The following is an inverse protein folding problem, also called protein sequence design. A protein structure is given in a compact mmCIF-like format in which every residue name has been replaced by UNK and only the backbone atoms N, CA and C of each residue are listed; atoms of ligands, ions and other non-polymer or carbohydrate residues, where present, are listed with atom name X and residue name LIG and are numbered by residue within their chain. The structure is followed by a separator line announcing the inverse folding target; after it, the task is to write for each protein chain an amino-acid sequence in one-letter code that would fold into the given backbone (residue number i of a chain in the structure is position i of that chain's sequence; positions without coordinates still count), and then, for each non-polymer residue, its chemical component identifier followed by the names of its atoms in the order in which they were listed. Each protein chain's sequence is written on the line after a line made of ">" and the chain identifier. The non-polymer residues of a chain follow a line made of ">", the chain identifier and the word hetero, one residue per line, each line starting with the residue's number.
data_IF_976161338304
#
_entry.id   IF_976161338304
#
_cell.length_a   1.000
_cell.length_b   1.000
_cell.length_c   1.000
_cell.angle_alpha   90.00
_cell.angle_beta   90.00
_cell.angle_gamma   90.00
#
_symmetry.space_group_name_H-M   'P 1'
#
loop_
_entity.id
_entity.type
_entity.pdbx_description
1 polymer ?
#
# COMPACT_ATOMS: atom_id res chain seq x y z
N UNK A 1 -16.63 -3.31 -37.72
CA UNK A 1 -16.36 -2.24 -36.83
C UNK A 1 -16.95 -2.71 -35.37
N UNK A 2 -16.81 -3.61 -34.80
CA UNK A 2 -16.77 -4.07 -33.30
C UNK A 2 -15.63 -4.95 -32.71
N UNK A 3 -15.05 -4.89 -33.21
CA UNK A 3 -13.85 -5.54 -31.74
C UNK A 3 -12.83 -4.23 -31.53
N UNK A 4 -13.62 -2.87 -31.66
CA UNK A 4 -12.47 -1.87 -31.19
C UNK A 4 -13.12 -0.84 -30.02
N UNK A 5 -14.17 -1.80 -29.22
CA UNK A 5 -14.63 -1.19 -28.33
C UNK A 5 -14.52 -1.84 -26.70
N UNK A 6 -14.16 -3.04 -26.87
CA UNK A 6 -13.56 -4.33 -25.88
C UNK A 6 -12.17 -3.98 -25.11
N UNK A 7 -11.55 -2.74 -25.15
CA UNK A 7 -9.80 -2.14 -24.88
C UNK A 7 -9.94 -1.22 -23.78
N UNK A 8 -11.50 -0.44 -23.42
CA UNK A 8 -11.23 1.07 -22.78
C UNK A 8 -11.70 0.88 -20.87
N UNK A 9 -12.04 -0.70 -20.55
CA UNK A 9 -12.38 -0.57 -19.48
C UNK A 9 -11.64 -1.78 -18.60
N UNK A 10 -10.04 -1.66 -18.19
CA UNK A 10 -10.00 -2.54 -17.50
C UNK A 10 -9.50 -1.56 -16.29
N UNK A 11 -10.92 -1.27 -15.37
CA UNK A 11 -10.94 -0.21 -14.40
C UNK A 11 -10.30 -0.98 -13.22
N UNK A 12 -9.32 -0.05 -12.65
CA UNK A 12 -8.41 -0.01 -11.27
C UNK A 12 -8.95 -1.42 -10.47
N UNK A 13 -8.77 -2.39 -10.57
CA UNK A 13 -8.99 -3.77 -9.89
C UNK A 13 -7.96 -4.06 -8.74
N UNK A 14 -8.17 -3.31 -7.85
CA UNK A 14 -7.25 -3.72 -6.30
C UNK A 14 -6.94 -5.06 -5.98
N UNK A 15 -8.36 -5.63 -6.83
CA UNK A 15 -7.70 -7.69 -6.71
C UNK A 15 -6.66 -7.77 -7.27
N UNK A 16 -6.12 -8.53 -6.93
CA UNK A 16 -4.39 -8.77 -7.49
C UNK A 16 -5.11 -10.01 -8.55
N UNK A 17 -5.92 -10.86 -8.16
CA UNK A 17 -6.82 -11.53 -8.96
C UNK A 17 -8.10 -11.50 -8.85
N UNK A 18 -9.52 -11.62 -9.56
CA UNK A 18 -10.58 -11.63 -9.20
C UNK A 18 -10.70 -13.42 -9.30
N UNK A 19 -11.79 -13.38 -7.72
CA UNK A 19 -12.19 -14.74 -7.42
C UNK A 19 -12.57 -15.34 -8.64
N UNK A 20 -12.45 -16.50 -8.49
CA UNK A 20 -12.42 -17.44 -9.55
C UNK A 20 -13.56 -18.28 -9.53
N UNK A 21 -14.56 -18.29 -8.67
CA UNK A 21 -16.06 -18.07 -8.97
C UNK A 21 -16.45 -17.19 -7.56
N UNK A 22 -18.02 -16.43 -7.66
CA UNK A 22 -18.38 -15.88 -6.67
C UNK A 22 -19.32 -17.02 -5.60
N UNK A 23 -18.57 -16.18 -4.16
CA UNK A 23 -19.33 -16.75 -3.17
C UNK A 23 -20.63 -17.13 -2.51
N UNK A 24 -20.90 -18.40 -2.65
CA UNK A 24 -22.08 -18.90 -2.95
C UNK A 24 -23.33 -19.46 -1.39
N UNK A 25 -22.40 -19.35 -0.68
CA UNK A 25 -23.44 -20.34 0.74
C UNK A 25 -22.48 -19.07 2.03
N UNK A 26 -23.25 -19.16 2.97
CA UNK A 26 -22.56 -18.46 4.37
C UNK A 26 -21.00 -19.15 4.51
N UNK A 27 -21.59 -20.63 5.02
CA UNK A 27 -20.70 -21.80 4.85
C UNK A 27 -19.16 -21.48 4.62
N UNK A 28 -19.32 -21.34 2.69
CA UNK A 28 -18.30 -20.95 2.34
C UNK A 28 -17.81 -19.25 2.47
N UNK A 29 -18.35 -18.39 2.89
CA UNK A 29 -17.53 -16.88 3.50
C UNK A 29 -16.96 -17.33 4.39
N UNK A 30 -17.90 -17.95 5.29
CA UNK A 30 -17.24 -17.88 6.49
C UNK A 30 -15.79 -19.35 6.87
N UNK A 31 -15.75 -19.94 5.56
CA UNK A 31 -14.30 -20.83 5.48
C UNK A 31 -13.74 -19.92 4.96
N UNK A 32 -13.51 -19.12 3.70
CA UNK A 32 -12.49 -18.20 3.11
C UNK A 32 -12.77 -16.95 4.56
N UNK A 33 -13.30 -16.49 5.49
CA UNK A 33 -12.62 -15.16 6.00
C UNK A 33 -11.99 -16.07 7.72
N UNK A 34 -12.35 -16.71 7.79
CA UNK A 34 -11.31 -18.05 8.52
C UNK A 34 -9.94 -18.35 8.13
N UNK A 35 -9.80 -18.38 6.86
CA UNK A 35 -8.41 -18.61 6.06
C UNK A 35 -7.66 -17.50 6.25
N UNK A 36 -8.64 -16.26 5.69
CA UNK A 36 -8.12 -15.30 5.37
C UNK A 36 -7.62 -14.35 6.58
N UNK A 37 -8.54 -14.38 7.95
CA UNK A 37 -8.14 -14.05 9.14
C UNK A 37 -6.39 -14.64 9.92
N UNK A 38 -6.57 -15.94 9.77
CA UNK A 38 -5.56 -16.89 10.13
C UNK A 38 -4.46 -16.36 9.41
N UNK A 39 -4.34 -16.05 8.52
CA UNK A 39 -3.43 -15.76 7.87
C UNK A 39 -2.41 -14.36 7.58
N UNK A 40 -3.30 -13.31 8.29
CA UNK A 40 -3.27 -12.03 8.63
C UNK A 40 -2.44 -12.46 10.32
N UNK A 41 -3.07 -13.26 11.25
CA UNK A 41 -2.60 -13.38 12.45
C UNK A 41 -1.38 -13.93 12.07
N UNK A 42 -1.22 -14.43 11.58
CA UNK A 42 0.63 -15.21 11.16
C UNK A 42 1.24 -14.00 11.01
N UNK A 43 1.00 -13.16 9.58
CA UNK A 43 1.95 -12.92 8.99
C UNK A 43 2.12 -11.15 9.83
N UNK A 44 1.08 -10.80 10.82
CA UNK A 44 1.66 -9.92 11.49
C UNK A 44 2.29 -10.60 12.93
N UNK A 45 2.41 -11.83 12.96
CA UNK A 45 3.21 -12.22 14.16
C UNK A 45 4.21 -12.20 13.30
N UNK A 46 4.91 -12.49 12.22
CA UNK A 46 5.98 -12.80 12.04
C UNK A 46 6.54 -11.27 11.31
N UNK A 47 5.96 -9.95 10.92
CA UNK A 47 5.97 -8.24 11.34
C UNK A 47 6.51 -8.21 12.95
N UNK A 48 5.71 -8.32 13.68
CA UNK A 48 5.73 -7.52 15.16
C UNK A 48 7.02 -8.35 15.72
N UNK A 49 7.71 -9.78 15.41
CA UNK A 49 8.30 -10.85 15.82
C UNK A 49 9.85 -9.55 15.23
N UNK A 50 10.01 -9.36 13.86
CA UNK A 50 10.95 -8.96 12.89
C UNK A 50 11.27 -7.49 13.44
N UNK A 51 10.29 -6.59 14.04
CA UNK A 51 10.08 -5.64 14.76
C UNK A 51 11.23 -5.89 16.41
N UNK A 52 10.80 -6.59 16.78
CA UNK A 52 11.43 -6.67 18.21
C UNK A 52 12.68 -7.30 18.00
N UNK A 53 13.04 -7.99 17.23
CA UNK A 53 14.88 -8.44 16.66
C UNK A 53 15.47 -7.34 16.30
N UNK A 54 14.54 -6.26 15.89
CA UNK A 54 15.27 -4.95 15.44
C UNK A 54 15.54 -3.72 16.47
N UNK A 55 15.37 -4.22 17.82
CA UNK A 55 14.78 -3.50 18.90
C UNK A 55 13.74 -2.10 18.76
N UNK A 56 12.92 -2.76 17.81
CA UNK A 56 11.70 -1.37 17.50
C UNK A 56 10.27 -1.95 18.12
N UNK A 57 10.61 -1.28 19.78
CA UNK A 57 9.50 -2.44 20.52
C UNK A 57 8.17 -1.55 20.69
N UNK A 58 8.19 -0.37 20.58
CA UNK A 58 6.53 0.44 19.70
C UNK A 58 5.88 -0.39 18.44
N UNK A 59 6.88 -0.39 17.23
CA UNK A 59 6.17 -0.46 16.36
C UNK A 59 5.84 -2.40 15.98
N UNK A 60 6.46 -3.25 17.29
CA UNK A 60 6.25 -4.51 17.55
C UNK A 60 4.31 -4.62 18.36
N UNK A 61 3.91 -3.72 19.28
CA UNK A 61 3.31 -2.98 19.80
C UNK A 61 2.04 -3.07 18.61
N UNK A 62 2.04 -2.27 17.78
CA UNK A 62 0.85 -2.03 16.66
C UNK A 62 0.97 -3.29 15.71
N UNK A 63 1.61 -4.30 15.49
CA UNK A 63 1.69 -5.54 14.88
C UNK A 63 1.09 -6.37 15.96
N UNK A 64 1.57 -6.79 17.41
CA UNK A 64 0.69 -7.77 18.62
C UNK A 64 -0.84 -6.94 18.59
N UNK A 65 -0.65 -5.56 18.36
CA UNK A 65 -2.09 -5.21 18.59
C UNK A 65 -3.15 -5.85 17.43
N UNK A 66 -2.31 -5.56 15.96
CA UNK A 66 -3.12 -6.61 15.09
C UNK A 66 -3.29 -7.98 15.10
N UNK A 67 -2.42 -8.59 15.63
CA UNK A 67 -2.25 -10.18 15.85
C UNK A 67 -3.80 -10.34 16.98
N UNK A 68 -3.88 -9.71 18.20
CA UNK A 68 -4.85 -10.05 18.83
C UNK A 68 -6.52 -9.57 18.49
N UNK A 69 -6.63 -8.74 17.63
CA UNK A 69 -7.83 -8.57 16.62
C UNK A 69 -8.16 -9.44 15.65
N UNK A 70 -7.22 -9.90 15.09
CA UNK A 70 -7.39 -11.15 13.77
C UNK A 70 -7.71 -12.26 14.19
N UNK A 71 -7.19 -12.82 16.25
CA UNK A 71 -7.42 -13.80 16.77
C UNK A 71 -8.67 -13.92 17.58
N UNK A 72 -8.90 -12.68 18.18
CA UNK A 72 -10.64 -12.56 18.26
C UNK A 72 -11.42 -12.54 16.72
N UNK A 73 -11.40 -12.24 15.61
CA UNK A 73 -11.95 -12.33 14.45
C UNK A 73 -12.02 -13.78 14.02
N UNK A 74 -11.11 -15.02 13.94
CA UNK A 74 -11.52 -16.16 14.22
C UNK A 74 -12.07 -16.63 15.15
N UNK A 75 -12.18 -16.53 16.28
CA UNK A 75 -13.07 -16.72 17.52
C UNK A 75 -14.41 -16.79 16.99
N UNK A 76 -14.84 -15.40 16.72
CA UNK A 76 -15.77 -14.54 15.76
C UNK A 76 -16.69 -15.78 14.96
N UNK A 77 -15.91 -15.68 14.25
CA UNK A 77 -16.42 -16.67 12.77
C UNK A 77 -16.19 -18.28 13.29
N UNK A 78 -15.70 -18.69 13.63
CA UNK A 78 -15.56 -20.03 14.60
C UNK A 78 -16.67 -20.25 15.13
N UNK A 79 -17.23 -19.12 16.54
CA UNK A 79 -18.19 -18.89 16.92
C UNK A 79 -19.96 -19.16 16.28
N UNK A 80 -19.32 -18.52 14.83
CA UNK A 80 -20.51 -18.07 13.76
C UNK A 80 -21.14 -19.29 12.96
N UNK A 81 -20.04 -19.87 13.20
CA UNK A 81 -20.12 -21.39 11.72
C UNK A 81 -20.58 -22.45 12.83
N UNK A 82 -19.94 -22.34 13.93
CA UNK A 82 -20.83 -23.46 14.96
C UNK A 82 -22.22 -22.74 15.38
N UNK A 83 -22.68 -21.84 15.62
CA UNK A 83 -24.32 -21.78 15.44
C UNK A 83 -24.97 -21.88 14.12
N UNK A 84 -24.58 -21.42 12.91
CA UNK A 84 -25.23 -21.64 11.72
C UNK A 84 -25.28 -23.43 11.08
N UNK A 85 -23.90 -23.68 11.57
CA UNK A 85 -24.19 -25.30 10.92
C UNK A 85 -23.51 -26.02 11.95
N UNK A 86 -23.69 -25.85 13.11
CA UNK A 86 -22.81 -26.95 14.31
C UNK A 86 -21.53 -27.08 14.10
N UNK A 87 -20.58 -27.00 12.99
CA UNK A 87 -19.55 -27.44 12.81
C UNK A 87 -18.49 -26.01 12.90
N UNK A 88 -17.31 -25.97 12.88
CA UNK A 88 -15.99 -25.16 12.93
C UNK A 88 -16.13 -25.19 11.10
N UNK A 89 -15.45 -23.44 10.95
CA UNK A 89 -15.23 -23.49 9.85
C UNK A 89 -14.36 -24.04 8.70
N UNK A 90 -14.65 -25.40 8.11
CA UNK A 90 -14.24 -26.19 7.18
C UNK A 90 -13.43 -25.57 5.84
N UNK A 91 -12.01 -25.94 5.66
CA UNK A 91 -11.44 -24.97 4.79
C UNK A 91 -11.13 -25.89 3.60
N UNK A 92 -11.91 -27.57 4.08
CA UNK A 92 -12.15 -28.37 2.68
C UNK A 92 -13.16 -27.60 1.63
N UNK A 93 -14.18 -26.87 2.23
CA UNK A 93 -15.02 -26.10 1.24
C UNK A 93 -14.77 -25.73 0.36
N UNK A 94 -13.60 -24.98 0.74
CA UNK A 94 -12.87 -23.80 0.04
C UNK A 94 -12.67 -24.32 -1.56
N UNK A 95 -13.86 -23.50 -2.54
CA UNK A 95 -13.51 -24.06 -3.72
C UNK A 95 -12.05 -23.54 -4.63
N UNK A 96 -11.77 -22.04 -4.29
CA UNK A 96 -10.39 -21.84 -4.38
C UNK A 96 -10.38 -20.65 -2.99
N UNK A 97 -8.73 -20.94 -2.81
CA UNK A 97 -8.50 -19.76 -1.74
C UNK A 97 -8.31 -18.12 -2.69
N UNK A 98 -8.35 -17.23 -1.77
CA UNK A 98 -8.13 -15.45 -2.27
C UNK A 98 -6.94 -16.09 -2.59
N UNK A 99 -6.10 -15.89 -4.09
CA UNK A 99 -4.95 -15.82 -4.17
C UNK A 99 -4.33 -14.14 -4.01
N UNK A 100 -3.04 -14.20 -3.23
CA UNK A 100 -2.38 -12.81 -3.58
C UNK A 100 -3.41 -11.72 -2.86
N UNK A 101 -4.06 -12.30 -1.88
CA UNK A 101 -4.45 -10.98 -0.60
C UNK A 101 -3.15 -10.63 0.23
N UNK A 102 -2.54 -11.72 0.70
CA UNK A 102 -1.08 -11.30 1.21
C UNK A 102 0.19 -11.73 0.34
N UNK A 103 -0.17 -11.27 -1.30
CA UNK A 103 0.97 -11.58 -2.10
C UNK A 103 2.51 -10.97 -1.64
N UNK A 104 3.45 -11.34 -1.19
CA UNK A 104 4.56 -11.26 -0.94
C UNK A 104 5.22 -10.42 -1.80
N UNK A 105 4.86 -9.31 -2.32
CA UNK A 105 5.25 -8.41 -3.56
C UNK A 105 7.05 -8.35 -3.12
N UNK A 106 7.38 -9.55 -3.75
CA UNK A 106 8.73 -9.64 -4.20
C UNK A 106 9.92 -9.06 -3.13
N UNK A 107 9.29 -9.67 -1.49
CA UNK A 107 10.39 -10.47 -0.35
C UNK A 107 11.71 -10.65 -0.93
N UNK A 108 11.58 -11.63 -1.85
CA UNK A 108 12.65 -11.93 -2.17
C UNK A 108 13.70 -11.33 -3.68
N UNK A 109 13.41 -9.65 -3.85
CA UNK A 109 14.25 -8.91 -4.14
C UNK A 109 14.55 -7.71 -3.58
N UNK A 110 13.64 -7.52 -2.23
CA UNK A 110 14.33 -6.54 -1.31
C UNK A 110 15.74 -6.80 -0.52
N UNK A 111 16.63 -6.11 -0.50
CA UNK A 111 17.45 -6.83 0.58
C UNK A 111 16.82 -7.22 2.19
N UNK A 112 17.54 -8.08 2.71
CA UNK A 112 17.70 -8.45 4.48
C UNK A 112 17.61 -7.12 5.26
N UNK A 113 18.78 -6.50 4.60
CA UNK A 113 19.12 -4.82 5.06
C UNK A 113 17.77 -3.91 5.15
N UNK A 114 17.01 -3.96 3.86
CA UNK A 114 16.12 -3.43 3.53
C UNK A 114 14.59 -3.40 3.64
N UNK A 115 14.38 -4.45 4.91
CA UNK A 115 13.24 -4.30 5.47
C UNK A 115 13.16 -3.59 6.46
N UNK A 116 13.00 -2.31 5.94
CA UNK A 116 12.55 -0.74 7.05
C UNK A 116 11.14 -1.28 7.63
N UNK A 117 10.94 -0.98 8.83
CA UNK A 117 9.55 -0.34 9.43
C UNK A 117 8.62 0.19 8.52
N UNK A 118 9.41 1.41 7.54
CA UNK A 118 8.45 1.88 6.63
C UNK A 118 7.71 1.07 5.82
N UNK A 119 8.42 0.34 4.90
CA UNK A 119 8.54 -1.11 4.10
C UNK A 119 7.68 -1.81 4.74
N UNK A 120 7.58 -2.37 5.64
CA UNK A 120 6.59 -3.49 6.48
C UNK A 120 5.55 -2.82 6.75
N UNK A 121 5.05 -1.70 7.28
CA UNK A 121 3.70 -0.69 7.25
C UNK A 121 3.25 -0.65 5.62
N UNK A 122 4.00 -0.25 5.12
CA UNK A 122 3.25 -0.15 3.61
C UNK A 122 2.91 -1.32 2.64
N UNK A 123 3.80 -2.40 3.17
CA UNK A 123 3.31 -3.36 2.43
C UNK A 123 2.07 -4.39 3.25
N UNK A 124 2.16 -3.93 4.97
CA UNK A 124 0.69 -4.03 5.65
C UNK A 124 -0.36 -3.29 5.04
N UNK A 125 -0.32 -2.15 4.71
CA UNK A 125 -1.59 -1.34 4.42
C UNK A 125 -1.69 -1.95 2.85
N UNK A 126 -1.10 -2.09 1.82
CA UNK A 126 -1.48 -2.67 0.76
C UNK A 126 -2.17 -4.05 1.09
N UNK A 127 -1.81 -5.23 1.65
CA UNK A 127 -2.67 -6.24 2.22
C UNK A 127 -4.06 -5.98 2.27
N UNK A 128 -3.92 -4.78 3.60
CA UNK A 128 -5.44 -4.56 4.01
C UNK A 128 -6.21 -4.13 2.79
N UNK A 129 -5.51 -2.90 1.82
CA UNK A 129 -6.43 -2.69 0.77
C UNK A 129 -6.80 -3.69 -0.18
N UNK A 130 -5.93 -4.63 -0.38
CA UNK A 130 -6.47 -5.66 -1.02
C UNK A 130 -7.39 -6.84 -0.66
N UNK A 131 -7.53 -7.18 0.71
CA UNK A 131 -8.60 -7.67 1.69
C UNK A 131 -9.76 -6.76 1.68
N UNK A 132 -9.65 -5.99 1.86
CA UNK A 132 -11.29 -4.52 1.58
C UNK A 132 -11.52 -4.67 -0.30
N UNK A 133 -10.68 -4.41 -0.77
CA UNK A 133 -11.35 -5.10 -2.12
C UNK A 133 -11.84 -6.19 -2.55
N UNK A 134 -11.36 -7.00 -1.89
CA UNK A 134 -11.88 -8.42 -1.60
C UNK A 134 -13.15 -8.69 -1.23
N UNK A 135 -13.62 -8.01 0.22
CA UNK A 135 -14.53 -8.43 0.65
C UNK A 135 -15.85 -7.73 -0.33
N UNK A 136 -15.39 -6.12 -0.35
CA UNK A 136 -16.24 -5.67 -1.52
C UNK A 136 -16.81 -5.78 -2.71
N UNK A 137 -15.83 -7.05 -3.77
CA UNK A 137 -16.22 -7.88 -4.40
C UNK A 137 -17.11 -8.72 -4.27
N UNK A 138 -16.80 -9.40 -2.67
CA UNK A 138 -17.71 -10.59 -2.07
C UNK A 138 -19.48 -9.87 -1.78
N UNK A 139 -19.16 -8.92 -1.22
CA UNK A 139 -20.35 -8.17 -0.69
C UNK A 139 -21.51 -7.51 -2.08
N UNK A 140 -20.61 -7.45 -2.90
CA UNK A 140 -21.41 -6.92 -4.42
C UNK A 140 -21.75 -7.60 -5.10
N UNK A 141 -21.76 -8.76 -5.30
CA UNK A 141 -22.10 -10.29 -5.67
C UNK A 141 -22.45 -11.10 -4.97
N UNK A 142 -23.13 -11.09 -3.63
CA UNK A 142 -23.36 -11.69 -2.82
C UNK A 142 -24.81 -12.28 -3.07
N UNK A 143 -25.55 -13.92 -3.01
CA UNK A 143 -26.02 -14.03 -3.35
C UNK A 143 -27.76 -14.12 -2.41
N UNK A 144 -27.52 -13.34 -1.46
CA UNK A 144 -27.83 -13.08 -0.37
C UNK A 144 -27.91 -11.95 0.69
N UNK A 145 -29.11 -11.19 1.40
CA UNK A 145 -28.64 -9.89 1.82
C UNK A 145 -27.57 -10.30 2.85
N UNK A 146 -28.18 -11.35 3.71
CA UNK A 146 -27.69 -11.84 5.08
C UNK A 146 -25.74 -11.88 4.30
N UNK A 147 -25.56 -12.70 3.57
CA UNK A 147 -23.82 -12.72 2.58
C UNK A 147 -23.48 -11.73 2.45
N UNK A 148 -23.80 -10.62 1.78
CA UNK A 148 -23.62 -9.48 1.62
C UNK A 148 -23.21 -8.29 3.01
N UNK A 149 -24.46 -8.48 4.14
CA UNK A 149 -23.81 -7.82 5.06
C UNK A 149 -22.93 -8.31 6.22
N UNK A 150 -22.51 -9.83 5.54
CA UNK A 150 -21.21 -10.29 6.03
C UNK A 150 -20.09 -9.32 5.72
N UNK A 151 -20.07 -9.54 4.53
CA UNK A 151 -18.67 -9.50 3.76
C UNK A 151 -18.76 -7.74 3.64
N UNK A 152 -19.79 -6.50 3.60
CA UNK A 152 -19.70 -5.65 3.97
C UNK A 152 -19.13 -4.94 5.66
N UNK A 153 -19.56 -6.35 6.68
CA UNK A 153 -18.79 -6.36 7.81
C UNK A 153 -17.08 -6.27 7.97
N UNK A 154 -17.04 -7.60 6.98
CA UNK A 154 -15.40 -7.58 6.82
C UNK A 154 -14.81 -6.46 6.33
N UNK A 155 -14.94 -6.05 5.53
CA UNK A 155 -14.23 -4.86 4.36
C UNK A 155 -14.43 -3.65 5.34
N UNK A 156 -15.27 -3.45 6.01
CA UNK A 156 -14.98 -2.16 7.68
C UNK A 156 -14.17 -2.36 8.14
N UNK A 157 -13.83 -3.91 8.43
CA UNK A 157 -12.75 -4.21 9.29
C UNK A 157 -11.67 -4.01 8.88
N UNK A 158 -11.55 -4.46 7.39
CA UNK A 158 -9.82 -4.20 6.88
C UNK A 158 -9.32 -2.67 6.57
N UNK A 159 -10.89 -2.10 6.43
CA UNK A 159 -10.44 -0.33 6.20
C UNK A 159 -9.87 0.38 7.56
N UNK A 160 -10.37 -0.18 8.58
CA UNK A 160 -10.02 -0.22 10.09
C UNK A 160 -8.25 -0.25 10.10
N UNK A 161 -8.81 -1.39 9.96
CA UNK A 161 -6.82 -2.11 9.29
C UNK A 161 -6.35 -1.32 9.07
N UNK A 162 -6.31 -0.68 7.39
CA UNK A 162 -5.70 0.14 6.54
C UNK A 162 -5.43 1.37 7.64
N UNK A 163 -6.65 1.99 7.82
CA UNK A 163 -6.20 3.63 8.88
C UNK A 163 -4.95 3.44 9.60
N UNK A 164 -5.47 2.61 10.67
CA UNK A 164 -3.94 2.48 11.69
C UNK A 164 -2.93 1.97 10.86
N UNK A 165 -3.12 1.25 10.38
CA UNK A 165 -1.05 0.92 9.57
C UNK A 165 -0.98 2.65 8.63
N UNK A 166 -1.51 2.57 8.14
CA UNK A 166 -1.48 4.27 7.67
C UNK A 166 -1.11 5.39 8.89
N UNK A 167 -1.00 5.44 9.47
CA UNK A 167 -0.96 6.29 10.52
C UNK A 167 0.38 6.02 11.31
N UNK A 168 0.14 4.77 11.90
CA UNK A 168 1.74 4.11 12.17
C UNK A 168 2.86 4.15 10.87
N UNK A 169 2.48 4.19 9.63
CA UNK A 169 3.11 4.49 8.82
C UNK A 169 3.91 6.09 8.52
N UNK A 170 3.17 6.41 8.72
CA UNK A 170 3.62 8.41 8.97
C UNK A 170 4.34 8.34 10.28
N UNK A 171 4.00 7.54 11.54
CA UNK A 171 4.70 7.81 12.27
C UNK A 171 5.95 7.49 12.43
N UNK A 172 5.88 5.74 11.91
CA UNK A 172 7.47 5.27 11.88
C UNK A 172 8.32 5.83 11.21
N UNK A 173 8.11 6.66 9.71
CA UNK A 173 8.34 7.62 8.99
C UNK A 173 9.10 8.90 9.92
N UNK A 174 8.07 9.59 10.43
CA UNK A 174 8.51 10.80 11.05
C UNK A 174 9.71 10.46 12.17
N UNK A 175 9.06 9.32 12.92
CA UNK A 175 10.01 9.04 13.92
C UNK A 175 11.65 8.90 13.67
N UNK A 176 11.87 8.41 12.21
CA UNK A 176 12.99 7.95 11.98
C UNK A 176 13.68 9.50 11.20
N UNK A 177 12.62 10.23 10.59
CA UNK A 177 13.02 11.75 10.43
C UNK A 177 13.53 12.63 11.92
N UNK A 178 12.91 12.31 13.01
CA UNK A 178 13.31 13.31 14.22
C UNK A 178 14.41 12.31 14.59
N UNK A 179 14.79 11.49 14.32
CA UNK A 179 16.14 10.50 15.01
C UNK A 179 17.49 10.63 13.83
N UNK A 180 16.80 11.33 12.39
CA UNK A 180 17.36 11.91 11.92
C UNK A 180 17.23 13.07 11.49
N UNK A 181 16.79 14.12 12.34
CA UNK A 181 16.38 15.23 12.24
C UNK A 181 17.21 16.83 11.42
N UNK A 182 17.54 16.76 10.69
CA UNK A 182 17.24 18.02 10.14
C UNK A 182 16.89 18.12 8.91
N UNK A 183 15.71 18.98 8.43
CA UNK A 183 14.42 18.56 7.14
C UNK A 183 15.39 18.44 5.77
N UNK A 184 14.51 17.76 5.46
CA UNK A 184 14.35 17.68 3.79
C UNK A 184 14.44 18.72 3.39
N UNK A 185 16.10 19.98 2.88
CA UNK A 185 15.71 21.12 3.05
C UNK A 185 15.37 21.33 1.27
N UNK A 186 14.69 22.43 0.56
CA UNK A 186 14.54 22.22 -0.31
C UNK A 186 15.60 21.74 -1.37
N UNK A 187 16.80 22.00 -1.11
CA UNK A 187 17.60 21.19 -1.97
C UNK A 187 17.85 19.75 -2.16
N UNK A 188 16.83 18.92 -1.23
CA UNK A 188 16.85 17.72 -0.84
C UNK A 188 15.63 17.07 -1.57
N UNK A 189 14.72 18.05 -1.53
CA UNK A 189 13.62 18.12 -2.75
C UNK A 189 13.66 17.88 -3.99
N UNK A 190 14.27 18.90 -4.55
CA UNK A 190 15.12 18.74 -5.59
C UNK A 190 15.74 18.04 -6.18
N UNK A 191 17.02 17.64 -5.53
CA UNK A 191 17.76 16.33 -5.27
C UNK A 191 17.06 15.11 -5.89
N UNK A 192 15.36 14.89 -5.02
CA UNK A 192 15.18 13.84 -4.94
C UNK A 192 14.35 13.67 -6.11
N UNK A 193 13.84 14.67 -6.88
CA UNK A 193 12.92 14.77 -8.23
C UNK A 193 14.04 14.52 -9.49
N UNK A 194 15.24 15.20 -9.09
CA UNK A 194 16.49 14.71 -9.98
C UNK A 194 16.75 13.31 -10.06
N UNK A 195 16.76 12.72 -8.78
CA UNK A 195 17.19 11.53 -9.41
C UNK A 195 15.94 10.23 -9.64
N UNK A 196 14.52 10.60 -9.41
CA UNK A 196 13.47 10.12 -9.81
C UNK A 196 13.17 10.57 -11.32
N UNK A 197 13.55 11.28 -11.87
CA UNK A 197 13.77 12.07 -13.72
C UNK A 197 14.53 10.88 -13.80
N UNK A 198 15.53 10.32 -12.94
CA UNK A 198 16.99 9.28 -13.79
C UNK A 198 17.10 7.90 -13.91
N UNK A 199 15.79 7.62 -12.88
CA UNK A 199 15.56 6.22 -12.48
C UNK A 199 14.14 6.00 -13.42
N UNK A 200 13.54 7.16 -13.32
CA UNK A 200 12.39 7.14 -14.47
C UNK A 200 12.68 6.50 -16.32
N UNK A 201 14.11 7.40 -16.31
CA UNK A 201 14.34 7.27 -17.77
C UNK A 201 15.32 5.67 -17.95
N UNK A 202 15.76 5.09 -16.69
CA UNK A 202 16.31 4.27 -17.13
C UNK A 202 15.48 2.81 -16.90
N UNK A 203 14.35 3.24 -16.18
CA UNK A 203 13.29 2.40 -16.12
C UNK A 203 12.33 2.20 -17.68
N UNK A 204 12.41 3.19 -18.12
CA UNK A 204 11.69 3.28 -19.47
C UNK A 204 12.92 2.34 -20.32
N UNK A 205 14.39 2.49 -20.48
CA UNK A 205 14.80 1.79 -21.35
C UNK A 205 14.85 0.11 -21.30
N UNK A 206 13.99 -0.15 -19.98
CA UNK A 206 13.86 -1.44 -19.44
C UNK A 206 12.97 -2.39 -19.81
N UNK A 207 11.46 -0.97 -19.97
CA UNK A 207 10.69 -1.97 -20.61
C UNK A 207 10.25 -1.85 -21.81
N UNK A 208 11.20 -0.87 -22.87
CA UNK A 208 10.61 -0.89 -24.10
C UNK A 208 9.65 -0.54 -24.74
N UNK A 209 9.18 0.09 -25.89
CA UNK A 209 8.85 1.51 -26.60
C UNK A 209 6.77 1.21 -26.01
N UNK A 210 6.58 0.08 -25.40
CA UNK A 210 5.13 0.04 -25.08
C UNK A 210 4.78 1.25 -24.13
N UNK A 211 5.59 1.56 -22.99
CA UNK A 211 5.80 2.03 -21.68
C UNK A 211 6.56 2.90 -21.94
N UNK A 212 7.04 3.45 -22.88
CA UNK A 212 8.61 4.88 -22.72
C UNK A 212 8.52 5.56 -23.46
N UNK A 213 6.98 6.35 -23.68
CA UNK A 213 6.05 7.28 -23.96
C UNK A 213 5.86 7.74 -22.71
N UNK A 214 5.02 6.89 -21.91
CA UNK A 214 4.60 7.57 -20.46
C UNK A 214 5.37 7.89 -19.19
N UNK A 215 6.37 6.67 -19.62
CA UNK A 215 7.85 6.96 -18.20
C UNK A 215 8.95 7.87 -18.52
N UNK A 216 8.75 8.08 -19.69
CA UNK A 216 9.63 9.58 -20.92
C UNK A 216 9.12 10.95 -20.02
N UNK A 217 7.93 10.97 -20.27
CA UNK A 217 6.65 11.81 -19.81
C UNK A 217 6.76 12.07 -18.39
N UNK A 218 6.54 11.18 -17.48
CA UNK A 218 7.23 11.49 -16.12
C UNK A 218 8.62 11.93 -15.79
N UNK A 219 9.62 11.18 -16.51
CA UNK A 219 10.80 11.70 -16.66
C UNK A 219 10.50 13.19 -16.69
N UNK A 220 10.49 13.73 -17.75
CA UNK A 220 9.85 15.10 -17.93
C UNK A 220 9.63 15.76 -17.06
N UNK A 221 8.48 15.44 -16.67
CA UNK A 221 7.99 16.34 -15.23
C UNK A 221 8.68 16.46 -13.79
N UNK A 222 8.90 15.28 -13.64
CA UNK A 222 10.05 14.80 -12.62
C UNK A 222 11.30 16.43 -12.13
N UNK A 223 11.97 16.14 -13.75
CA UNK A 223 13.34 17.20 -13.60
C UNK A 223 12.56 18.31 -13.91
N UNK A 224 11.66 18.70 -14.64
CA UNK A 224 10.90 19.93 -14.05
C UNK A 224 10.60 20.90 -12.62
N UNK A 225 9.98 19.91 -11.65
CA UNK A 225 10.06 20.00 -11.09
C UNK A 225 11.47 20.50 -10.05
N UNK A 226 12.16 19.02 -10.00
CA UNK A 226 13.54 19.61 -9.91
C UNK A 226 13.94 20.94 -10.12
N UNK A 227 13.50 21.37 -11.26
CA UNK A 227 14.52 23.04 -11.82
C UNK A 227 13.51 23.99 -10.89
N UNK A 228 12.10 23.93 -10.59
CA UNK A 228 11.44 24.59 -10.37
C UNK A 228 11.88 24.28 -8.89
N UNK A 229 11.38 23.74 -8.27
CA UNK A 229 12.64 23.57 -6.45
C UNK A 229 13.67 24.15 -6.22
N UNK A 230 14.46 24.03 -7.02
CA UNK A 230 15.97 24.73 -7.46
C UNK A 230 15.96 26.03 -7.16
N UNK A 231 14.90 26.54 -8.18
CA UNK A 231 14.67 27.93 -8.72
C UNK A 231 14.07 28.86 -7.27
N UNK A 232 12.98 28.00 -6.91
CA UNK A 232 11.91 28.72 -5.96
C UNK A 232 11.72 27.43 -4.33
N UNK A 233 12.63 27.43 -3.42
CA UNK A 233 12.51 26.46 -2.91
C UNK A 233 11.99 26.78 -1.83
N UNK A 234 11.46 25.63 -0.84
CA UNK A 234 10.36 26.09 0.57
C UNK A 234 11.41 26.26 1.42
N UNK A 235 11.57 27.33 1.60
CA UNK A 235 12.03 28.28 3.21
C UNK A 235 13.62 27.47 3.00
N UNK A 236 14.26 28.43 4.05
CA UNK A 236 15.49 27.48 4.67
C UNK A 236 15.75 26.95 5.92
N UNK A 237 15.76 25.54 5.84
CA UNK A 237 16.50 24.59 7.01
C UNK A 237 16.98 23.68 6.49
N UNK A 238 18.20 23.46 7.56
CA UNK A 238 19.52 23.21 7.08
C UNK A 238 18.90 21.39 6.38
N UNK A 239 19.66 21.25 5.68
CA UNK A 239 20.04 19.61 5.11
C UNK A 239 20.42 18.67 6.02
N UNK A 240 20.00 17.08 6.42
CA UNK A 240 20.93 16.26 6.30
C UNK A 240 20.04 14.84 5.81
N UNK A 241 20.28 14.00 4.92
CA UNK A 241 20.63 12.74 4.82
C UNK A 241 21.25 11.63 3.68
N UNK A 242 22.30 11.33 3.89
CA UNK A 242 23.15 11.18 2.87
C UNK A 242 22.46 9.52 1.89
N UNK A 243 21.56 8.96 2.60
CA UNK A 243 20.53 8.12 2.16
C UNK A 243 19.17 8.07 1.28
N UNK A 244 19.48 8.95 0.40
CA UNK A 244 18.69 8.82 -0.84
C UNK A 244 18.10 7.05 -0.97
N UNK A 245 16.69 6.88 -1.20
CA UNK A 245 16.31 5.18 -1.33
C UNK A 245 16.45 4.79 -2.43
N UNK A 246 17.21 3.45 -2.71
CA UNK A 246 17.47 3.08 -3.96
C UNK A 246 16.56 2.75 -4.78
N UNK A 247 14.99 2.03 -4.55
CA UNK A 247 14.25 1.92 -5.46
C UNK A 247 13.71 3.47 -5.90
N UNK A 248 12.90 3.61 -6.79
CA UNK A 248 11.84 3.91 -7.65
C UNK A 248 10.95 4.37 -6.87
N UNK A 249 10.10 3.08 -6.50
CA UNK A 249 8.80 3.74 -5.70
C UNK A 249 8.81 3.96 -4.36
N UNK A 250 9.99 3.55 -3.75
CA UNK A 250 9.64 4.36 -1.97
C UNK A 250 10.25 5.90 -2.50
N UNK A 251 11.49 5.82 -3.55
CA UNK A 251 11.65 7.36 -3.66
C UNK A 251 10.34 8.53 -4.05
N UNK A 252 9.80 7.78 -4.46
CA UNK A 252 8.54 8.49 -5.60
C UNK A 252 7.39 8.36 -4.11
N UNK A 253 7.56 7.36 -3.50
CA UNK A 253 6.73 7.38 -1.90
C UNK A 253 7.26 8.79 -1.00
N UNK A 254 8.42 8.57 -0.59
CA UNK A 254 9.12 9.46 -0.03
C UNK A 254 8.61 10.52 -0.21
N UNK A 255 8.82 11.09 -1.50
CA UNK A 255 8.25 12.55 -2.07
C UNK A 255 6.73 12.97 -1.88
N UNK A 256 6.22 11.83 -2.07
CA UNK A 256 4.74 12.74 -1.55
C UNK A 256 4.36 12.55 -0.51
N UNK A 257 5.07 11.90 0.27
CA UNK A 257 4.92 12.07 1.61
C UNK A 257 5.41 13.51 2.46
N UNK A 258 7.01 14.01 1.70
CA UNK A 258 7.46 14.99 2.27
C UNK A 258 6.67 16.53 1.62
N UNK A 259 6.22 16.06 0.65
CA UNK A 259 4.92 17.23 0.28
C UNK A 259 3.79 17.27 0.57
N UNK A 260 3.53 16.17 1.41
CA UNK A 260 2.38 16.40 2.09
C UNK A 260 2.48 17.19 3.32
N UNK A 261 3.45 17.05 4.05
CA UNK A 261 4.01 16.94 5.75
C UNK A 261 4.26 18.76 5.16
N UNK A 262 4.77 19.17 3.65
CA UNK A 262 5.41 20.35 3.69
C UNK A 262 3.85 21.41 3.88
N UNK A 263 2.97 20.62 3.30
CA UNK A 263 1.66 21.34 2.88
C UNK A 263 0.59 21.62 4.10
N UNK A 264 0.98 20.77 5.00
CA UNK A 264 0.57 21.23 6.56
C UNK A 264 1.18 22.00 7.28
N UNK A 265 2.82 21.93 7.22
CA UNK A 265 3.33 22.63 8.50
C UNK A 265 4.32 23.66 8.15
N UNK A 266 3.93 24.37 6.14
CA UNK A 266 4.76 25.46 5.85
C UNK A 266 4.17 27.01 6.43
N UNK A 267 4.89 27.84 6.66
CA UNK A 267 4.14 29.13 7.56
C UNK A 267 3.38 29.81 6.69
N UNK A 268 3.71 29.75 5.03
CA UNK A 268 3.25 30.58 4.05
C UNK A 268 2.02 29.77 3.37
N UNK A 269 1.10 30.22 3.16
CA UNK A 269 -0.23 29.56 2.48
C UNK A 269 0.18 29.14 0.99
N UNK A 270 0.56 30.41 0.24
CA UNK A 270 1.15 29.90 -0.94
C UNK A 270 2.19 28.57 -0.91
N UNK A 271 3.63 28.61 0.22
CA UNK A 271 4.19 27.69 -0.51
C UNK A 271 3.41 26.02 -0.28
N UNK A 272 2.43 26.17 0.94
CA UNK A 272 1.51 25.25 1.50
C UNK A 272 0.76 24.41 0.11
N UNK A 273 0.02 25.48 -0.09
CA UNK A 273 -1.25 25.60 -1.59
C UNK A 273 0.30 24.59 -2.81
N UNK A 274 1.16 25.28 -2.94
CA UNK A 274 2.22 24.51 -3.63
C UNK A 274 2.79 23.39 -3.31
N UNK A 275 3.29 22.81 -2.03
CA UNK A 275 3.41 21.70 -1.48
C UNK A 275 2.01 20.71 -1.82
N UNK A 276 0.46 20.77 -1.51
CA UNK A 276 -0.13 20.00 -1.85
C UNK A 276 -0.25 19.99 -3.43
N UNK A 277 -0.24 20.68 -4.52
CA UNK A 277 -0.04 20.53 -5.88
C UNK A 277 1.34 19.18 -6.12
N UNK A 278 2.06 19.87 -5.45
CA UNK A 278 3.25 18.65 -5.74
C UNK A 278 2.98 17.24 -5.45
N UNK A 279 2.41 17.24 -4.05
CA UNK A 279 1.87 16.17 -3.59
C UNK A 279 0.80 15.31 -4.38
N UNK A 280 -0.10 15.91 -4.98
CA UNK A 280 -0.70 15.19 -5.90
C UNK A 280 -0.27 15.09 -7.24
N UNK A 281 0.84 15.66 -7.90
CA UNK A 281 1.65 15.66 -8.64
C UNK A 281 2.72 14.14 -8.52
N UNK A 282 2.97 13.78 -7.48
CA UNK A 282 4.25 12.94 -7.06
C UNK A 282 2.91 11.36 -6.58
N UNK A 283 1.58 11.73 -6.38
CA UNK A 283 1.08 10.49 -5.84
C UNK A 283 0.26 10.02 -7.28
N UNK A 284 -0.31 11.08 -8.11
CA UNK A 284 -0.58 10.49 -9.72
C UNK A 284 1.15 9.58 -9.90
N UNK A 285 2.26 10.25 -10.16
CA UNK A 285 2.95 9.17 -10.82
C UNK A 285 3.55 7.83 -9.82
N UNK A 286 3.59 7.93 -8.71
CA UNK A 286 3.31 6.60 -7.91
C UNK A 286 2.08 5.73 -7.91
N UNK A 287 1.00 6.51 -8.25
CA UNK A 287 -0.26 5.54 -9.00
C UNK A 287 -0.19 5.12 -10.68
N UNK A 288 0.67 5.54 -11.15
CA UNK A 288 0.99 4.94 -12.68
C UNK A 288 2.10 3.97 -12.47
N UNK A 289 3.27 3.90 -12.34
CA UNK A 289 4.05 3.02 -11.78
C UNK A 289 3.80 2.28 -11.14
N UNK A 290 2.90 1.52 -10.16
CA UNK A 290 1.76 0.57 -9.62
C UNK A 290 1.38 0.08 -10.95
N UNK A 291 0.55 0.89 -11.02
CA UNK A 291 -0.29 0.14 -12.25
C UNK A 291 0.91 -0.19 -13.46
N UNK A 292 2.06 0.32 -13.78
CA UNK A 292 2.92 -0.32 -14.97
C UNK A 292 3.33 -1.52 -14.29
N UNK A 293 3.87 -1.67 -13.13
CA UNK A 293 4.64 -3.12 -12.64
C UNK A 293 3.84 -4.19 -12.55
N UNK A 294 2.05 -3.63 -12.58
CA UNK A 294 1.19 -4.84 -12.57
C UNK A 294 1.17 -5.17 -13.64
N UNK A 295 1.40 -4.66 -14.98
CA UNK A 295 1.70 -5.36 -16.24
C UNK A 295 2.96 -6.05 -16.72
N UNK A 296 2.84 -7.03 -17.48
CA UNK A 296 3.55 -8.21 -18.06
C UNK A 296 4.55 -7.39 -18.85
N UNK A 297 5.45 -7.53 -18.86
CA UNK A 297 6.75 -7.51 -20.01
C UNK A 297 6.53 -7.94 -21.20
#
# INVERSE_FOLDING_TARGET
>A
MSEKLASEEKVMSRLGAEPAAPVRSMAELLAIAFAMEKESAQRYSELAQRMRDKGQARLAEVFERLVKEETGHIENVTRWSRQSSGNDPDLRQLRWTPKGVFDDENTAVVSPELVDPYHSFAMAVRNEERAFAFWSYVASNAPSTEIRSAAEQMAREELEHARVLRVERRLAFSSRREADATFASAGDLATMEEQVAIRLKAFAALRGEHDETVLSGLAAEARKLAQQLTASPFGTNTSISDRSPESLDALCELLAESYLNAGETLPLQADRDRAQMLATTAIKRLATLRYLDEQPL
#
